data_IF_944820548893
#
_entry.id   IF_944820548893
#
_cell.length_a   1.000
_cell.length_b   1.000
_cell.length_c   1.000
_cell.angle_alpha   90.00
_cell.angle_beta   90.00
_cell.angle_gamma   90.00
#
_symmetry.space_group_name_H-M   'P 1'
#
loop_
_entity.id
_entity.type
_entity.pdbx_description
1 polymer ?
#
# COMPACT_ATOMS: atom_id res chain seq x y z
N UNK A 1 14.10 8.18 15.00
CA UNK A 1 12.76 8.35 14.07
C UNK A 1 11.86 9.57 14.25
N UNK A 2 11.60 10.27 12.66
CA UNK A 2 10.56 10.71 13.31
C UNK A 2 9.47 10.35 13.70
N UNK A 3 8.90 10.60 14.75
CA UNK A 3 7.31 10.54 15.48
C UNK A 3 6.46 10.59 14.69
N UNK A 4 5.96 9.71 13.66
CA UNK A 4 4.94 9.56 12.86
C UNK A 4 3.94 9.58 13.86
N UNK A 5 2.83 10.79 14.49
CA UNK A 5 1.99 10.43 14.82
C UNK A 5 0.65 10.22 14.07
N UNK A 6 0.38 8.99 13.61
CA UNK A 6 -0.85 8.63 13.20
C UNK A 6 -2.46 9.22 13.69
N UNK A 7 -3.22 9.68 13.22
CA UNK A 7 -5.03 9.29 13.64
C UNK A 7 -5.42 8.35 14.30
N UNK A 8 -6.06 8.41 15.57
CA UNK A 8 -6.44 7.07 15.89
C UNK A 8 -7.62 6.88 14.98
N UNK A 9 -7.89 5.44 14.96
CA UNK A 9 -7.85 4.40 13.84
C UNK A 9 -7.20 4.17 12.39
N UNK A 10 -6.51 5.01 12.24
CA UNK A 10 -5.64 4.18 11.40
C UNK A 10 -5.20 2.88 10.72
N UNK A 11 -5.33 3.16 9.65
CA UNK A 11 -5.29 1.59 9.20
C UNK A 11 -3.74 1.31 8.15
N UNK A 12 -3.34 0.19 7.94
CA UNK A 12 -2.06 0.23 7.00
C UNK A 12 -2.48 -0.71 6.04
N UNK A 13 -2.38 -0.63 4.82
CA UNK A 13 -1.99 -1.72 3.89
C UNK A 13 -0.57 -1.69 3.73
N UNK A 14 0.43 -2.40 3.94
CA UNK A 14 1.30 -2.80 3.58
C UNK A 14 1.33 -3.97 1.67
N UNK A 15 2.22 -3.38 0.72
CA UNK A 15 2.73 -4.42 -0.49
C UNK A 15 4.06 -4.34 -0.64
N UNK A 16 4.64 -5.41 -0.31
CA UNK A 16 5.93 -5.81 -0.56
C UNK A 16 6.22 -6.33 -2.23
N UNK A 17 7.11 -6.03 -2.81
CA UNK A 17 7.48 -6.18 -4.06
C UNK A 17 8.62 -7.30 -4.00
N UNK A 18 8.58 -8.20 -5.03
CA UNK A 18 9.84 -9.26 -5.15
C UNK A 18 10.65 -8.78 -6.10
N UNK A 19 11.63 -9.19 -6.03
CA UNK A 19 12.76 -8.95 -6.95
C UNK A 19 12.44 -8.77 -8.58
N UNK A 20 11.66 -9.67 -8.95
CA UNK A 20 11.33 -9.63 -10.33
C UNK A 20 10.02 -8.31 -10.94
N UNK A 21 10.12 -7.06 -10.04
CA UNK A 21 9.10 -6.77 -10.15
C UNK A 21 9.16 -5.26 -9.92
N UNK A 22 10.58 -4.96 -9.29
CA UNK A 22 10.98 -3.99 -8.46
C UNK A 22 10.71 -2.62 -9.16
N UNK A 23 10.17 -2.00 -8.38
CA UNK A 23 10.25 -0.49 -8.75
C UNK A 23 8.77 -0.27 -9.52
N UNK A 24 8.05 -1.40 -10.05
CA UNK A 24 6.83 -0.82 -10.41
C UNK A 24 6.00 -0.43 -9.58
N UNK A 25 5.62 -0.58 -8.47
CA UNK A 25 4.94 -0.06 -7.60
C UNK A 25 5.06 1.47 -7.29
N UNK A 26 6.76 1.92 -7.39
CA UNK A 26 7.13 3.65 -7.41
C UNK A 26 6.92 4.05 -8.25
N UNK A 27 6.63 3.34 -9.68
CA UNK A 27 6.56 3.84 -10.83
C UNK A 27 5.04 4.35 -10.63
N UNK A 28 4.19 3.49 -10.27
CA UNK A 28 2.64 3.50 -10.24
C UNK A 28 1.94 4.23 -9.09
N UNK A 29 2.44 4.31 -7.86
CA UNK A 29 2.39 5.07 -6.55
C UNK A 29 1.14 5.87 -6.83
N UNK A 30 1.78 7.19 -7.34
CA UNK A 30 0.12 8.34 -7.66
C UNK A 30 -0.39 7.83 -8.03
N UNK A 31 -0.65 7.13 -9.13
CA UNK A 31 -1.96 6.58 -9.85
C UNK A 31 -2.69 5.61 -9.05
N UNK A 32 -1.94 4.55 -8.47
CA UNK A 32 -3.07 3.78 -7.12
C UNK A 32 -3.56 4.81 -6.58
N UNK A 33 -2.89 5.53 -5.87
CA UNK A 33 -3.18 6.56 -5.19
C UNK A 33 -5.04 7.18 -5.61
N UNK A 34 -4.73 8.07 -6.43
CA UNK A 34 -5.56 8.48 -7.56
C UNK A 34 -6.84 7.89 -7.50
N UNK A 35 -6.16 6.75 -8.08
CA UNK A 35 -7.76 5.61 -8.08
C UNK A 35 -8.14 4.92 -6.69
N UNK A 36 -7.71 5.16 -6.29
CA UNK A 36 -8.33 4.82 -4.53
C UNK A 36 -9.18 6.17 -4.29
N UNK A 37 -8.57 7.10 -4.55
CA UNK A 37 -9.95 8.41 -3.87
C UNK A 37 -10.55 8.42 -4.98
N UNK A 38 -10.40 8.29 -5.98
CA UNK A 38 -11.53 8.04 -7.60
C UNK A 38 -12.57 7.27 -6.82
N UNK A 39 -12.33 6.18 -6.29
CA UNK A 39 -13.51 4.99 -5.42
C UNK A 39 -13.71 5.59 -4.00
N UNK A 40 -13.53 6.46 -3.41
CA UNK A 40 -13.63 7.07 -1.83
C UNK A 40 -12.93 6.18 -1.38
N UNK A 41 -11.51 5.91 -1.25
CA UNK A 41 -10.43 5.39 -0.72
C UNK A 41 -9.32 6.38 -0.31
N UNK A 42 -9.52 7.00 0.60
CA UNK A 42 -8.71 7.94 1.22
C UNK A 42 -7.47 7.77 1.43
N UNK A 43 -6.48 8.14 1.08
CA UNK A 43 -4.96 7.26 1.81
C UNK A 43 -4.41 9.18 2.70
N UNK A 44 -4.56 8.60 3.39
CA UNK A 44 -3.92 9.77 4.51
C UNK A 44 -2.42 10.22 4.43
N UNK A 45 -1.37 8.80 4.27
CA UNK A 45 -0.03 9.17 4.20
C UNK A 45 0.25 7.57 3.05
N UNK A 46 1.48 7.79 2.82
CA UNK A 46 1.72 7.10 1.79
C UNK A 46 3.58 6.56 2.53
N UNK A 47 4.48 5.58 2.71
CA UNK A 47 5.59 5.46 2.28
C UNK A 47 6.35 4.45 1.83
N UNK A 48 7.53 4.92 1.39
CA UNK A 48 8.25 3.74 0.56
C UNK A 48 9.66 3.24 1.22
N UNK A 49 9.90 2.03 1.42
CA UNK A 49 10.94 1.72 1.90
C UNK A 49 11.65 0.56 0.99
N UNK A 50 13.31 0.17 0.88
CA UNK A 50 13.68 -0.85 -0.23
C UNK A 50 14.65 -1.37 0.66
N UNK A 51 14.27 -2.46 0.89
CA UNK A 51 14.84 -3.34 2.05
C UNK A 51 15.31 -4.53 1.20
N UNK A 52 16.26 -5.38 2.02
CA UNK A 52 16.86 -6.67 1.29
C UNK A 52 16.41 -7.02 -0.22
N UNK A 53 16.42 -6.15 -1.07
CA UNK A 53 16.12 -5.59 -2.56
C UNK A 53 14.28 -5.89 -2.87
N UNK A 54 13.83 -6.21 -1.62
CA UNK A 54 12.39 -5.90 -1.84
C UNK A 54 11.86 -4.73 -1.34
N UNK A 55 10.98 -4.29 -2.75
CA UNK A 55 10.32 -2.81 -2.06
C UNK A 55 9.26 -2.82 -1.25
N UNK A 56 9.31 -2.07 -0.28
CA UNK A 56 8.19 -1.90 0.67
C UNK A 56 7.58 -1.00 0.48
N UNK A 57 5.97 -0.90 0.35
CA UNK A 57 4.91 0.53 0.18
C UNK A 57 3.73 0.44 1.41
N UNK A 58 4.08 1.07 1.91
CA UNK A 58 2.78 1.41 3.04
C UNK A 58 1.62 2.18 2.95
N UNK A 59 0.62 2.11 2.40
CA UNK A 59 -0.55 3.12 2.52
C UNK A 59 -1.00 3.62 3.74
N UNK A 60 -1.15 4.24 4.42
CA UNK A 60 -1.79 4.56 5.89
C UNK A 60 -3.59 4.95 5.58
N UNK A 61 -4.71 4.90 5.86
CA UNK A 61 -5.89 4.97 5.57
C UNK A 61 -6.73 5.33 6.63
N UNK A 62 -8.15 5.22 6.34
CA UNK A 62 -9.13 5.99 7.72
C UNK A 62 -9.81 4.37 7.76
N UNK A 63 -10.32 4.27 9.15
CA UNK A 63 -11.30 2.90 9.59
C UNK A 63 -12.05 2.68 8.82
N UNK A 64 -12.72 4.03 8.12
CA UNK A 64 -14.04 4.15 7.15
C UNK A 64 -13.84 3.65 6.12
N UNK A 65 -12.39 3.08 5.30
CA UNK A 65 -12.51 2.48 4.37
C UNK A 65 -12.06 1.25 3.61
N UNK A 66 -12.53 0.37 5.29
CA UNK A 66 -12.75 -1.07 5.51
C UNK A 66 -11.49 -1.94 4.87
N UNK A 67 -10.63 -2.72 5.53
CA UNK A 67 -9.47 -3.43 5.06
C UNK A 67 -9.64 -3.86 4.07
N UNK A 68 -11.12 -4.93 3.95
CA UNK A 68 -11.06 -5.82 2.41
C UNK A 68 -11.36 -4.64 1.48
N UNK A 69 -12.39 -3.89 1.26
CA UNK A 69 -11.99 -2.97 0.43
C UNK A 69 -11.19 -2.30 -0.19
N UNK A 70 -9.79 -1.58 0.98
CA UNK A 70 -8.98 -1.20 0.62
C UNK A 70 -7.85 -2.32 -0.43
N UNK A 71 -7.68 -3.72 0.47
CA UNK A 71 -7.40 -4.71 -0.14
C UNK A 71 -7.61 -5.10 -1.38
N UNK A 72 -8.65 -5.35 -2.00
CA UNK A 72 -9.43 -5.12 -3.13
C UNK A 72 -9.16 -4.07 -4.20
N UNK A 73 -9.32 -3.16 -3.88
CA UNK A 73 -9.14 -2.09 -4.65
C UNK A 73 -7.73 -1.74 -5.25
N UNK A 74 -6.70 -2.18 -4.15
CA UNK A 74 -5.23 -2.14 -4.54
C UNK A 74 -5.39 -3.09 -4.98
N UNK A 75 -5.75 -4.23 -5.27
CA UNK A 75 -5.63 -5.76 -6.09
C UNK A 75 -5.93 -5.13 -7.81
N UNK A 76 -6.99 -5.02 -7.73
CA UNK A 76 -8.02 -4.66 -8.75
C UNK A 76 -7.23 -3.84 -9.52
N UNK A 77 -6.70 -2.57 -9.18
CA UNK A 77 -5.86 -1.45 -9.84
C UNK A 77 -4.56 -1.99 -10.21
N UNK A 78 -3.54 -2.94 -9.81
CA UNK A 78 -2.24 -3.74 -9.80
C UNK A 78 -2.88 -4.82 -11.06
N UNK A 79 -3.89 -5.56 -10.85
CA UNK A 79 -4.26 -6.56 -11.87
C UNK A 79 -4.44 -5.99 -13.56
N UNK A 80 -5.01 -4.61 -13.62
CA UNK A 80 -5.25 -3.64 -14.06
C UNK A 80 -4.25 -3.28 -15.17
N UNK A 81 -3.32 -3.03 -14.40
CA UNK A 81 -1.32 -2.36 -14.98
C UNK A 81 -1.07 -4.05 -15.72
N UNK A 82 -1.49 -4.72 -14.97
CA UNK A 82 -0.43 -5.92 -15.67
C UNK A 82 0.40 -6.47 -14.31
N UNK A 83 0.35 -6.07 -13.36
CA UNK A 83 1.01 -6.77 -12.33
C UNK A 83 0.47 -8.32 -11.75
N UNK A 84 1.63 -9.34 -12.11
CA UNK A 84 0.57 -10.45 -11.83
C UNK A 84 0.58 -10.55 -9.87
N UNK A 85 -0.54 -10.67 -9.26
CA UNK A 85 -0.45 -10.58 -7.94
C UNK A 85 0.41 -11.91 -7.12
N UNK A 86 0.56 -12.50 -7.79
CA UNK A 86 1.71 -13.61 -7.28
C UNK A 86 3.31 -13.17 -6.76
N UNK A 87 3.39 -11.99 -7.94
CA UNK A 87 4.39 -11.20 -7.36
C UNK A 87 4.76 -10.12 -6.34
N UNK A 88 3.72 -9.98 -5.91
CA UNK A 88 3.46 -8.97 -4.82
C UNK A 88 2.57 -9.76 -3.39
N UNK A 89 3.15 -9.43 -2.24
CA UNK A 89 2.74 -9.59 -0.76
C UNK A 89 1.80 -8.34 -0.57
N UNK A 90 0.60 -8.31 -0.12
CA UNK A 90 0.01 -7.24 0.43
C UNK A 90 -0.71 -7.87 1.79
N UNK A 91 -0.87 -7.24 2.36
CA UNK A 91 -1.72 -7.17 4.05
C UNK A 91 -1.89 -6.17 4.43
N UNK A 92 -2.92 -5.76 5.79
CA UNK A 92 -3.80 -4.97 5.77
C UNK A 92 -3.32 -5.00 7.17
N UNK A 93 -3.13 -4.42 8.14
CA UNK A 93 -3.23 -3.50 9.83
C UNK A 93 -3.64 -2.63 10.45
N UNK A 94 -3.09 -2.36 11.44
CA UNK A 94 -4.01 -1.59 12.40
C UNK A 94 -2.81 -1.23 13.41
N UNK A 95 -1.29 -1.70 13.12
CA UNK A 95 -0.15 -1.24 13.78
C UNK A 95 0.59 -1.12 12.28
N UNK A 96 1.67 0.02 12.47
CA UNK A 96 2.43 0.44 11.42
C UNK A 96 3.29 -0.51 11.34
N UNK A 97 3.79 -0.80 9.77
CA UNK A 97 4.14 -1.89 9.49
C UNK A 97 5.80 -1.18 10.16
N UNK A 98 6.96 -2.49 10.97
CA UNK A 98 8.29 -1.84 10.97
C UNK A 98 9.10 -3.19 10.13
N UNK A 99 9.52 -2.41 9.29
CA UNK A 99 10.25 -3.20 8.15
C UNK A 99 11.80 -3.31 8.57
N UNK A 100 12.43 -4.05 9.79
CA UNK A 100 13.28 -4.71 10.62
C UNK A 100 14.27 -4.68 10.15
#
# INVERSE_FOLDING_TARGET
MKDYTFPAGTRFLSIVENDNVKGYLASHLKDLITYLDEHGLDILSSNQTNKNNCLYTVLAYSHQNDDNVMYYATRTYLDECGVNSNQLSMETSTIFPHFN
#
